data_IF_182020733888
#
_entry.id   IF_182020733888
#
_cell.length_a   1.000
_cell.length_b   1.000
_cell.length_c   1.000
_cell.angle_alpha   90.00
_cell.angle_beta   90.00
_cell.angle_gamma   90.00
#
_symmetry.space_group_name_H-M   'P 1'
#
loop_
_entity.id
_entity.type
_entity.pdbx_description
1 polymer ?
#
# COMPACT_ATOMS: atom_id res chain seq x y z
N UNK A 1 -2.75 -10.30 11.56
CA UNK A 1 -2.92 -11.39 10.60
C UNK A 1 -1.00 -12.18 10.42
N UNK A 2 -1.17 -13.33 10.73
CA UNK A 2 -0.07 -14.21 10.12
C UNK A 2 0.77 -13.91 9.10
N UNK A 3 1.94 -13.93 9.01
CA UNK A 3 2.97 -13.71 7.87
C UNK A 3 2.18 -14.47 6.83
N UNK A 4 2.32 -15.80 6.89
CA UNK A 4 1.54 -16.90 5.80
C UNK A 4 0.39 -16.20 4.90
N UNK A 5 -0.46 -15.58 5.58
CA UNK A 5 -1.70 -14.95 5.08
C UNK A 5 -1.14 -13.71 4.37
N UNK A 6 0.18 -13.29 4.46
CA UNK A 6 -0.20 -12.13 3.67
C UNK A 6 0.97 -12.51 2.21
N UNK A 7 0.38 -11.56 1.38
CA UNK A 7 1.48 -11.87 -0.22
C UNK A 7 1.17 -10.07 0.08
N UNK A 8 2.92 -10.22 -0.62
CA UNK A 8 3.14 -8.56 -0.97
C UNK A 8 3.89 -9.24 -1.85
N UNK A 9 3.41 -8.97 -3.53
CA UNK A 9 3.40 -8.79 -5.12
C UNK A 9 4.68 -7.72 -4.80
N UNK A 10 5.95 -7.85 -6.28
CA UNK A 10 7.29 -7.23 -6.62
C UNK A 10 6.68 -6.05 -7.38
N UNK A 11 7.23 -4.40 -7.26
CA UNK A 11 6.65 -3.78 -7.94
C UNK A 11 7.71 -4.04 -9.50
N UNK A 12 6.48 -3.97 -10.68
CA UNK A 12 7.43 -3.60 -11.70
C UNK A 12 7.36 -2.19 -12.52
N UNK A 13 8.16 -2.55 -13.49
CA UNK A 13 7.80 -1.25 -14.06
C UNK A 13 7.65 -1.38 -15.64
N UNK A 14 6.13 -1.07 -16.08
CA UNK A 14 5.44 -0.77 -17.35
C UNK A 14 5.74 0.08 -18.05
N UNK A 15 6.35 -0.07 -19.33
CA UNK A 15 6.39 1.25 -20.37
C UNK A 15 5.22 2.02 -20.27
N UNK A 16 3.98 1.37 -20.95
CA UNK A 16 3.00 1.93 -21.64
C UNK A 16 2.11 3.08 -20.14
N UNK A 17 2.41 2.30 -18.65
CA UNK A 17 1.86 3.43 -17.66
C UNK A 17 2.47 4.30 -17.42
N UNK A 18 3.84 5.33 -18.15
CA UNK A 18 4.56 6.11 -18.03
C UNK A 18 4.76 6.23 -16.74
N UNK A 19 4.30 7.52 -16.15
CA UNK A 19 3.98 7.95 -14.71
C UNK A 19 3.39 7.74 -13.89
N UNK A 20 2.07 6.57 -14.40
CA UNK A 20 0.87 5.92 -13.66
C UNK A 20 1.35 5.29 -12.56
N UNK A 21 1.14 5.19 -11.37
CA UNK A 21 1.16 3.74 -10.36
C UNK A 21 0.56 3.30 -9.84
N UNK A 22 -0.03 2.00 -9.78
CA UNK A 22 -1.23 1.14 -9.71
C UNK A 22 -0.66 0.69 -8.16
N UNK A 23 -1.32 0.71 -7.62
CA UNK A 23 -1.65 -0.65 -6.02
C UNK A 23 -2.78 -1.44 -5.97
N UNK A 24 -3.02 -2.25 -5.86
CA UNK A 24 -4.20 -3.52 -5.58
C UNK A 24 -3.60 -3.85 -4.13
N UNK A 25 -5.12 -3.69 -3.79
CA UNK A 25 -4.97 -4.73 -2.48
C UNK A 25 -6.29 -5.25 -2.23
N UNK A 26 -6.00 -6.56 -1.84
CA UNK A 26 -7.27 -7.55 -1.81
C UNK A 26 -6.96 -8.19 -0.37
N UNK A 27 -8.21 -7.99 0.22
CA UNK A 27 -8.21 -8.54 1.65
C UNK A 27 -9.23 -10.04 1.70
N UNK A 28 -9.35 -10.75 2.44
CA UNK A 28 -10.44 -12.25 2.09
C UNK A 28 -11.00 -12.11 4.09
N UNK A 29 -11.70 -12.23 4.64
CA UNK A 29 -11.55 -12.38 6.07
C UNK A 29 -13.28 -13.19 5.82
N UNK A 30 -13.53 -13.08 7.25
CA UNK A 30 -14.81 -13.99 8.11
C UNK A 30 -15.44 -12.60 8.72
N UNK A 31 -16.86 -12.69 8.43
CA UNK A 31 -17.95 -11.82 9.70
C UNK A 31 -18.55 -12.01 10.23
N UNK A 32 -19.59 -12.03 11.42
CA UNK A 32 -20.10 -12.97 11.98
C UNK A 32 -21.31 -14.34 11.37
N UNK A 33 -20.81 -15.18 12.25
CA UNK A 33 -21.61 -16.29 11.28
C UNK A 33 -20.45 -16.99 10.39
N UNK A 34 -19.42 -17.07 10.35
CA UNK A 34 -18.46 -17.04 8.92
C UNK A 34 -18.81 -16.89 7.60
N UNK A 35 -19.65 -15.52 8.27
CA UNK A 35 -19.97 -14.91 6.58
C UNK A 35 -18.60 -14.30 5.25
N UNK A 36 -18.07 -15.15 4.36
CA UNK A 36 -17.31 -14.11 3.72
C UNK A 36 -17.10 -12.91 3.48
N UNK A 37 -16.30 -11.99 3.60
CA UNK A 37 -15.74 -10.59 3.72
C UNK A 37 -14.79 -10.64 2.66
N UNK A 38 -15.16 -9.77 1.67
CA UNK A 38 -13.89 -9.11 0.60
C UNK A 38 -13.66 -8.25 0.19
N UNK A 39 -12.42 -7.48 0.63
CA UNK A 39 -12.31 -6.04 0.25
C UNK A 39 -11.45 -5.78 -0.79
N UNK A 40 -11.67 -5.33 -2.08
CA UNK A 40 -10.63 -4.86 -3.10
C UNK A 40 -10.40 -3.35 -3.20
N UNK A 41 -9.58 -2.94 -3.42
CA UNK A 41 -9.16 -1.43 -3.13
C UNK A 41 -8.07 -1.28 -4.55
N UNK A 42 -8.12 -0.50 -5.50
CA UNK A 42 -7.09 -0.06 -6.31
C UNK A 42 -6.76 1.18 -6.26
N UNK A 43 -5.61 1.91 -6.10
CA UNK A 43 -4.72 2.85 -5.95
C UNK A 43 -4.53 3.56 -7.21
N UNK A 44 -4.57 4.35 -7.70
CA UNK A 44 -3.96 5.24 -9.09
C UNK A 44 -3.76 6.21 -8.77
N UNK A 45 -2.23 6.44 -9.27
CA UNK A 45 -1.56 8.18 -8.75
C UNK A 45 -0.69 8.55 -9.67
N UNK A 46 -0.28 9.54 -10.54
CA UNK A 46 0.64 9.96 -10.81
C UNK A 46 1.73 10.30 -10.06
N UNK A 47 3.09 9.30 -10.37
CA UNK A 47 3.68 9.47 -9.60
C UNK A 47 4.84 10.92 -9.37
N UNK A 48 5.33 11.16 -10.12
CA UNK A 48 6.08 12.34 -10.77
C UNK A 48 4.89 14.11 -9.87
N UNK A 49 3.91 14.19 -9.70
CA UNK A 49 3.16 14.96 -9.05
C UNK A 49 2.83 14.78 -7.39
N UNK A 50 2.87 13.58 -7.45
CA UNK A 50 2.59 12.97 -6.55
C UNK A 50 3.63 13.38 -5.15
N UNK A 51 5.17 12.82 -6.21
CA UNK A 51 6.61 12.93 -5.08
C UNK A 51 6.83 14.34 -5.15
N UNK A 52 6.41 15.35 -5.81
CA UNK A 52 7.07 16.73 -6.04
C UNK A 52 6.52 17.57 -4.75
N UNK A 53 5.49 17.76 -4.61
CA UNK A 53 5.01 17.73 -3.07
C UNK A 53 5.85 17.62 -1.96
N UNK A 54 6.57 16.54 -1.98
CA UNK A 54 7.20 15.94 -0.78
C UNK A 54 8.65 16.40 -0.70
N UNK A 55 8.92 16.46 -2.16
CA UNK A 55 10.28 17.02 -2.55
C UNK A 55 10.31 18.14 -2.33
N UNK A 56 9.31 19.72 -2.47
CA UNK A 56 9.15 20.74 -2.29
C UNK A 56 9.46 21.06 -0.48
N UNK A 57 8.97 19.93 -0.20
CA UNK A 57 9.22 20.26 1.62
C UNK A 57 10.41 20.00 2.12
N UNK A 58 11.12 18.72 1.46
CA UNK A 58 12.63 18.50 1.75
C UNK A 58 13.35 19.54 1.48
N UNK A 59 13.22 19.83 0.43
CA UNK A 59 13.91 21.01 -0.03
C UNK A 59 14.35 22.40 0.78
N UNK A 60 12.77 22.87 1.14
CA UNK A 60 12.59 24.25 1.98
C UNK A 60 13.51 23.37 3.42
N UNK A 61 13.13 22.70 4.18
CA UNK A 61 14.14 21.51 4.89
C UNK A 61 15.05 21.66 5.19
N UNK A 62 15.86 21.01 3.94
CA UNK A 62 17.53 21.14 3.96
C UNK A 62 18.04 22.77 3.34
N UNK A 63 17.10 23.78 2.96
CA UNK A 63 17.79 24.98 2.94
C UNK A 63 17.89 25.36 4.62
N UNK A 64 16.50 25.33 5.21
CA UNK A 64 15.95 26.31 6.72
C UNK A 64 17.98 25.33 7.47
N UNK A 65 17.81 23.99 6.99
CA UNK A 65 19.30 23.35 7.75
C UNK A 65 20.69 24.01 7.58
N UNK A 66 20.89 24.84 6.37
CA UNK A 66 21.79 25.07 5.72
C UNK A 66 21.80 26.21 6.23
N UNK A 67 20.82 27.64 6.16
CA UNK A 67 20.93 28.41 6.99
C UNK A 67 21.13 28.57 8.03
N UNK A 68 20.73 27.62 9.10
CA UNK A 68 21.22 27.64 10.65
C UNK A 68 22.56 26.68 10.73
N UNK A 69 23.24 26.36 9.77
CA UNK A 69 24.53 26.00 9.79
C UNK A 69 24.38 24.04 10.60
N UNK A 70 23.32 23.52 10.06
CA UNK A 70 23.60 22.23 10.68
C UNK A 70 24.14 21.55 9.20
N UNK A 71 24.69 20.08 9.89
CA UNK A 71 25.47 19.75 9.13
C UNK A 71 24.84 17.62 9.17
N UNK A 72 25.08 16.96 8.25
CA UNK A 72 24.66 15.91 8.62
C UNK A 72 23.08 15.35 8.06
N UNK A 73 23.01 14.41 8.56
CA UNK A 73 21.12 14.14 7.97
C UNK A 73 20.23 14.44 9.34
N UNK A 74 19.01 15.16 8.80
CA UNK A 74 18.30 15.44 9.48
C UNK A 74 17.04 14.55 9.98
N UNK A 75 17.06 14.80 11.20
CA UNK A 75 16.37 13.04 12.02
C UNK A 75 15.06 14.14 11.96
N UNK A 76 14.51 14.80 12.17
CA UNK A 76 12.52 14.83 12.72
C UNK A 76 12.09 15.13 10.84
N UNK A 77 12.76 15.97 9.50
CA UNK A 77 12.49 15.81 8.25
C UNK A 77 12.84 14.26 7.90
N UNK A 78 13.79 13.62 8.04
CA UNK A 78 13.99 12.83 7.32
C UNK A 78 12.97 11.45 7.95
N UNK A 79 12.60 10.93 8.82
CA UNK A 79 11.80 10.95 9.72
C UNK A 79 10.36 10.72 8.79
N UNK A 80 9.69 12.16 8.54
CA UNK A 80 8.75 12.04 7.80
C UNK A 80 8.25 11.63 6.33
N UNK A 81 9.45 12.65 5.65
CA UNK A 81 9.26 12.51 4.51
C UNK A 81 10.09 11.20 3.61
N UNK A 82 10.77 10.16 4.32
CA UNK A 82 11.62 9.40 3.68
C UNK A 82 11.53 8.09 4.22
N UNK A 83 11.28 6.93 2.97
CA UNK A 83 11.14 5.42 3.42
C UNK A 83 12.25 4.83 4.13
N UNK A 84 13.15 5.56 4.35
CA UNK A 84 14.49 5.07 5.15
C UNK A 84 15.22 6.01 5.80
N UNK A 85 15.00 6.74 6.78
CA UNK A 85 15.74 7.63 7.28
C UNK A 85 16.50 7.35 8.61
N UNK A 86 17.45 8.10 9.24
CA UNK A 86 18.44 7.67 9.78
C UNK A 86 17.75 7.01 11.39
N UNK A 87 16.54 7.54 11.34
CA UNK A 87 15.54 7.00 12.80
C UNK A 87 14.37 6.83 12.05
N UNK A 88 13.61 5.86 12.53
CA UNK A 88 12.62 5.33 12.04
C UNK A 88 11.60 5.88 13.30
N UNK A 89 10.79 6.74 13.15
CA UNK A 89 9.66 7.37 14.16
C UNK A 89 8.37 7.34 13.32
N UNK A 90 7.31 6.86 14.82
CA UNK A 90 6.07 6.84 14.10
C UNK A 90 5.37 8.57 13.20
N UNK A 91 4.76 8.52 12.25
CA UNK A 91 4.01 9.78 11.48
C UNK A 91 3.46 10.39 11.92
N UNK A 92 2.60 10.53 13.16
CA UNK A 92 2.29 11.23 13.76
C UNK A 92 3.12 11.87 14.65
N UNK A 93 3.95 11.32 15.43
CA UNK A 93 5.24 12.19 16.24
C UNK A 93 6.42 12.98 15.18
N UNK A 94 6.50 12.25 14.06
CA UNK A 94 7.86 12.73 12.77
C UNK A 94 7.08 13.66 12.20
N UNK A 95 5.69 14.35 12.11
CA UNK A 95 5.26 15.48 11.86
C UNK A 95 5.50 16.06 12.85
N UNK A 96 5.08 16.32 14.32
CA UNK A 96 4.99 17.03 14.77
C UNK A 96 6.43 17.53 15.29
N UNK A 97 7.65 16.85 15.29
CA UNK A 97 8.91 17.18 15.36
C UNK A 97 9.52 17.99 13.71
N UNK A 98 8.78 17.71 12.38
CA UNK A 98 9.33 18.37 11.43
C UNK A 98 8.24 19.94 11.99
N UNK A 99 7.57 19.96 12.31
CA UNK A 99 6.92 21.15 12.82
C UNK A 99 7.64 21.77 13.76
N UNK A 100 8.15 21.82 14.78
CA UNK A 100 9.12 21.29 15.59
C UNK A 100 10.71 22.24 15.20
N UNK A 101 11.06 21.61 14.10
CA UNK A 101 12.23 22.30 13.34
C UNK A 101 11.87 23.03 12.75
N UNK A 102 11.43 23.50 12.17
CA UNK A 102 10.76 24.42 11.12
C UNK A 102 10.58 25.85 12.00
N UNK A 103 10.60 25.78 13.24
CA UNK A 103 10.33 26.52 14.39
C UNK A 103 11.71 27.03 15.16
N UNK A 104 12.09 25.90 15.08
CA UNK A 104 13.81 25.50 16.00
C UNK A 104 14.57 24.46 15.42
N UNK A 105 15.31 24.70 14.22
CA UNK A 105 16.36 23.78 13.55
C UNK A 105 17.39 23.25 14.49
N UNK A 106 18.11 23.93 14.97
CA UNK A 106 19.08 23.82 16.25
C UNK A 106 18.70 22.45 17.04
N UNK A 107 17.73 23.03 18.21
CA UNK A 107 17.62 23.05 19.33
C UNK A 107 16.30 21.69 19.23
N UNK A 108 15.91 20.91 18.27
CA UNK A 108 15.34 20.12 17.76
C UNK A 108 15.73 18.86 17.31
N UNK A 109 16.74 19.43 16.72
CA UNK A 109 17.96 18.68 16.16
C UNK A 109 19.23 17.98 17.06
N UNK A 110 19.31 19.00 18.27
CA UNK A 110 20.08 18.63 19.08
C UNK A 110 19.82 17.66 19.95
N UNK A 111 18.21 18.07 20.07
CA UNK A 111 17.56 16.85 21.39
C UNK A 111 17.55 15.48 20.40
N UNK A 112 16.96 15.50 19.41
CA UNK A 112 16.98 13.73 18.34
C UNK A 112 17.67 13.02 18.31
N UNK A 113 18.93 14.25 18.21
CA UNK A 113 20.85 13.74 17.98
C UNK A 113 21.00 12.84 19.99
N UNK A 114 20.36 13.24 20.68
CA UNK A 114 20.67 12.58 21.66
C UNK A 114 19.62 11.65 22.67
N UNK A 115 18.22 11.75 22.04
CA UNK A 115 17.35 11.09 22.35
C UNK A 115 16.31 11.12 21.25
N UNK A 116 16.73 10.38 20.51
CA UNK A 116 15.69 10.02 19.46
C UNK A 116 14.44 9.44 19.86
N UNK A 117 12.97 9.64 19.68
CA UNK A 117 12.17 8.71 19.87
C UNK A 117 11.70 7.65 18.92
N UNK A 118 12.51 6.53 19.36
CA UNK A 118 12.48 4.94 18.79
C UNK A 118 10.55 4.99 19.10
N UNK A 119 9.98 3.65 18.48
CA UNK A 119 9.46 3.04 18.22
C UNK A 119 9.46 1.82 19.52
N UNK A 120 9.62 2.02 20.47
CA UNK A 120 9.37 0.81 21.19
C UNK A 120 8.13 0.39 20.85
N UNK A 121 8.83 -1.16 19.75
CA UNK A 121 7.96 -2.09 19.71
C UNK A 121 7.64 -3.09 21.06
N UNK A 122 6.42 -2.46 21.41
CA UNK A 122 6.11 -3.29 21.98
C UNK A 122 5.45 -4.65 21.55
N UNK A 123 6.16 -5.44 21.58
CA UNK A 123 5.82 -7.15 21.07
C UNK A 123 5.07 -7.14 22.20
N UNK A 124 3.29 -6.61 21.63
CA UNK A 124 1.92 -7.00 22.02
C UNK A 124 2.35 -8.65 21.58
N UNK A 125 1.88 -9.65 23.08
CA UNK A 125 1.84 -11.28 23.18
C UNK A 125 1.35 -11.75 22.14
N UNK A 126 1.52 -12.11 21.06
CA UNK A 126 0.80 -12.78 19.80
C UNK A 126 0.02 -13.51 20.23
N UNK A 127 -1.24 -12.98 20.10
CA UNK A 127 -2.58 -14.34 20.85
C UNK A 127 -2.35 -15.70 19.81
N UNK A 128 -1.94 -16.54 21.12
CA UNK A 128 -1.67 -17.47 20.20
C UNK A 128 -2.86 -17.94 19.63
N UNK A 129 -3.14 -18.37 18.45
CA UNK A 129 -4.11 -18.80 17.40
C UNK A 129 -4.73 -19.44 18.11
N UNK A 130 -6.05 -19.82 18.39
CA UNK A 130 -6.30 -21.00 18.66
C UNK A 130 -6.35 -21.85 17.74
N UNK A 131 -6.28 -23.20 17.93
CA UNK A 131 -6.02 -24.04 17.41
C UNK A 131 -7.20 -24.47 16.46
N UNK A 132 -7.12 -24.36 15.49
CA UNK A 132 -8.93 -24.57 14.48
C UNK A 132 -9.12 -25.76 15.15
N UNK A 133 -10.71 -25.72 15.38
CA UNK A 133 -11.18 -27.04 15.88
C UNK A 133 -11.60 -27.78 14.41
N UNK A 134 -11.24 -29.57 14.69
CA UNK A 134 -10.77 -30.38 13.51
C UNK A 134 -12.27 -30.04 12.51
N UNK A 135 -12.02 -29.86 11.75
CA UNK A 135 -12.69 -29.50 10.59
C UNK A 135 -13.62 -30.82 10.48
N UNK A 136 -14.97 -30.70 10.50
CA UNK A 136 -16.15 -32.12 10.37
C UNK A 136 -15.99 -32.25 8.84
N UNK A 137 -15.40 -33.46 9.23
CA UNK A 137 -15.84 -33.96 7.39
C UNK A 137 -17.24 -33.88 6.95
N UNK A 138 -17.35 -33.04 6.28
CA UNK A 138 -18.50 -32.90 5.04
C UNK A 138 -19.10 -34.51 4.90
N UNK A 139 -20.36 -34.78 4.91
CA UNK A 139 -20.62 -36.04 4.63
C UNK A 139 -21.03 -35.91 2.24
N UNK A 140 -20.13 -36.75 1.98
CA UNK A 140 -20.55 -36.87 0.53
C UNK A 140 -21.77 -36.04 -0.29
N UNK A 141 -22.01 -35.38 -1.01
CA UNK A 141 -23.24 -34.73 -1.35
C UNK A 141 -23.52 -35.73 -2.66
N UNK A 142 -24.83 -36.62 -2.84
CA UNK A 142 -24.72 -37.40 -3.78
C UNK A 142 -25.15 -36.65 -4.49
N UNK A 143 -24.67 -36.95 -5.84
CA UNK A 143 -24.54 -36.52 -7.34
C UNK A 143 -26.03 -36.42 -8.00
N UNK A 144 -26.98 -35.19 -7.97
CA UNK A 144 -27.13 -35.26 -8.98
C UNK A 144 -27.56 -35.73 -10.62
N UNK A 145 -28.22 -36.23 -11.03
CA UNK A 145 -28.29 -36.99 -12.60
C UNK A 145 -28.04 -35.78 -13.70
N UNK A 146 -26.79 -34.93 -14.34
CA UNK A 146 -27.16 -34.56 -15.68
C UNK A 146 -28.04 -34.70 -16.76
N UNK A 147 -28.76 -33.58 -16.64
CA UNK A 147 -29.79 -33.34 -17.69
C UNK A 147 -29.11 -33.25 -19.10
N UNK A 148 -29.06 -34.17 -20.35
CA UNK A 148 -28.31 -33.98 -21.71
C UNK A 148 -29.18 -32.97 -22.10
N UNK A 149 -28.88 -31.65 -22.54
CA UNK A 149 -29.57 -30.60 -23.38
C UNK A 149 -28.91 -30.88 -25.06
N UNK A 150 -29.81 -31.02 -25.81
CA UNK A 150 -30.14 -31.42 -27.27
C UNK A 150 -29.54 -30.08 -27.78
N UNK A 151 -28.29 -30.16 -28.30
CA UNK A 151 -27.82 -29.20 -29.13
C UNK A 151 -28.59 -28.84 -30.56
N UNK A 152 -29.28 -27.44 -30.90
CA UNK A 152 -29.86 -27.23 -32.10
C UNK A 152 -28.66 -26.07 -32.72
N UNK A 153 -29.18 -26.55 -34.36
CA UNK A 153 -28.32 -26.17 -35.46
C UNK A 153 -27.82 -25.00 -35.57
N UNK A 154 -26.56 -24.17 -36.14
CA UNK A 154 -26.37 -23.31 -36.57
C UNK A 154 -26.97 -22.67 -37.81
N UNK A 155 -27.47 -21.47 -38.08
CA UNK A 155 -27.77 -20.68 -38.82
C UNK A 155 -26.67 -19.73 -39.45
N UNK A 156 -26.54 -19.76 -40.92
CA UNK A 156 -24.98 -19.34 -41.31
C UNK A 156 -25.58 -17.65 -41.63
N UNK A 157 -24.52 -16.80 -42.06
CA UNK A 157 -24.55 -15.40 -43.13
C UNK A 157 -25.35 -14.08 -43.03
N UNK A 158 -24.49 -13.57 -43.24
CA UNK A 158 -24.54 -12.08 -43.54
C UNK A 158 -23.34 -11.32 -43.66
N UNK A 159 -22.73 -11.21 -44.65
CA UNK A 159 -21.81 -10.69 -45.26
C UNK A 159 -22.43 -9.15 -45.74
N UNK A 160 -21.53 -7.79 -44.71
CA UNK A 160 -21.83 -6.42 -45.58
C UNK A 160 -20.19 -5.89 -45.44
N UNK A 161 -19.76 -5.50 -46.07
CA UNK A 161 -19.61 -4.65 -47.33
C UNK A 161 -19.07 -3.46 -46.47
N UNK A 162 -17.55 -3.37 -46.86
CA UNK A 162 -16.58 -2.02 -46.77
C UNK A 162 -17.15 -0.71 -47.72
N UNK A 163 -17.37 0.28 -46.91
CA UNK A 163 -17.28 1.47 -47.81
C UNK A 163 -16.32 2.07 -47.66
N UNK A 164 -15.25 2.61 -47.99
CA UNK A 164 -14.17 3.59 -47.75
C UNK A 164 -15.34 5.00 -48.25
N UNK A 165 -14.63 6.12 -47.16
CA UNK A 165 -14.58 7.55 -47.57
C UNK A 165 -13.54 8.35 -47.55
N UNK A 166 -12.65 8.68 -48.13
CA UNK A 166 -11.74 10.03 -47.76
C UNK A 166 -12.39 10.96 -47.84
N UNK A 167 -11.95 12.17 -46.67
CA UNK A 167 -11.83 13.46 -47.13
C UNK A 167 -10.72 13.60 -46.18
#
# INVERSE_FOLDING_TARGET
LPAEDVHVGPSDYVPWLKDRKWCHIRMEGTTFGDVPLNLEMKLEVWDSPNSAGVVIDAVRCAKLALDHGLKGALIAPSSYFKKSPPVQIPDDISRELTEQFIKDPKGTEAKLRVNPPTLKRESKPVLKAAKPAPAKKAAPKKAAPKKVAKAAPAKAAGKAVVASKKK
#
